data_IF_079842713178
#
_entry.id   IF_079842713178
#
_cell.length_a   1.000
_cell.length_b   1.000
_cell.length_c   1.000
_cell.angle_alpha   90.00
_cell.angle_beta   90.00
_cell.angle_gamma   90.00
#
_symmetry.space_group_name_H-M   'P 1'
#
loop_
_entity.id
_entity.type
_entity.pdbx_description
1 polymer ?
#
# COMPACT_ATOMS: atom_id res chain seq x y z
N UNK A 1 -19.06 -9.77 12.14
CA UNK A 1 -18.69 -8.21 11.30
C UNK A 1 -17.26 -8.13 11.85
N UNK A 2 -16.56 -8.41 11.05
CA UNK A 2 -15.20 -7.81 10.85
C UNK A 2 -15.10 -6.46 10.10
N UNK A 3 -14.42 -5.39 10.57
CA UNK A 3 -13.84 -4.40 9.73
C UNK A 3 -12.90 -4.25 9.42
N UNK A 4 -12.83 -3.78 7.97
CA UNK A 4 -11.74 -3.55 7.16
C UNK A 4 -10.20 -2.49 7.66
N UNK A 5 -9.32 -3.01 7.30
CA UNK A 5 -7.72 -2.16 6.98
C UNK A 5 -7.31 -2.23 5.91
N UNK A 6 -6.93 -0.61 6.20
CA UNK A 6 -6.38 -0.13 4.99
C UNK A 6 -4.63 -0.47 5.27
N UNK A 7 -3.83 -0.56 4.27
CA UNK A 7 -2.50 -0.73 4.56
C UNK A 7 -2.07 -0.03 3.13
N UNK A 8 -0.82 1.75 3.98
CA UNK A 8 -0.80 2.03 2.66
C UNK A 8 0.63 1.50 2.50
N UNK A 9 0.87 1.90 0.93
CA UNK A 9 1.59 2.22 0.03
C UNK A 9 1.79 0.58 -0.96
N UNK A 10 1.41 0.84 -2.35
CA UNK A 10 1.30 0.27 -3.00
C UNK A 10 0.79 -1.16 -3.24
N UNK A 11 -0.75 -1.13 -2.70
CA UNK A 11 -1.53 -2.19 -2.20
C UNK A 11 -2.53 -1.59 -1.60
N UNK A 12 -3.72 -0.77 -2.16
CA UNK A 12 -4.90 -0.37 -1.18
C UNK A 12 -5.92 -1.16 -1.49
N UNK A 13 -5.96 -2.25 -1.19
CA UNK A 13 -7.76 -2.88 -1.43
C UNK A 13 -8.25 -3.07 0.16
N UNK A 14 -9.51 -2.30 0.32
CA UNK A 14 -10.25 -1.95 0.96
C UNK A 14 -10.84 -3.50 1.66
N UNK A 15 -10.87 -3.68 2.78
CA UNK A 15 -11.64 -4.46 3.07
C UNK A 15 -12.91 -4.23 3.31
N UNK A 16 -14.00 -5.08 3.10
CA UNK A 16 -15.56 -4.09 3.28
C UNK A 16 -16.30 -5.06 3.93
N UNK A 17 -17.13 -4.42 5.09
CA UNK A 17 -17.59 -5.50 5.73
C UNK A 17 -18.05 -6.68 5.28
N UNK A 18 -18.20 -8.13 5.90
CA UNK A 18 -18.87 -9.21 5.21
C UNK A 18 -20.24 -9.43 5.90
N UNK A 19 -21.22 -10.00 4.89
CA UNK A 19 -22.28 -10.56 5.18
C UNK A 19 -22.73 -11.33 4.36
N UNK A 20 -22.86 -12.54 4.62
CA UNK A 20 -23.25 -14.06 3.77
C UNK A 20 -21.71 -14.74 3.59
N UNK A 21 -22.02 -16.22 3.32
CA UNK A 21 -21.08 -16.64 3.04
C UNK A 21 -19.97 -16.39 2.18
N UNK A 22 -19.21 -15.65 1.73
CA UNK A 22 -18.68 -14.88 1.02
C UNK A 22 -17.59 -15.95 0.65
N UNK A 23 -17.06 -16.28 -1.04
CA UNK A 23 -16.05 -17.18 -1.02
C UNK A 23 -14.78 -16.54 -0.47
N UNK A 24 -13.77 -17.32 -0.02
CA UNK A 24 -12.48 -16.96 0.38
C UNK A 24 -11.64 -16.62 -0.09
N UNK A 25 -12.01 -16.43 -1.45
CA UNK A 25 -10.70 -15.86 -2.46
C UNK A 25 -11.68 -14.80 -2.96
N UNK A 26 -11.02 -13.93 -3.45
CA UNK A 26 -11.05 -12.62 -3.74
C UNK A 26 -9.64 -12.44 -4.48
N UNK A 27 -10.38 -12.13 -6.28
CA UNK A 27 -9.34 -11.37 -7.08
C UNK A 27 -9.70 -10.28 -7.37
N UNK A 28 -8.07 -9.35 -7.53
CA UNK A 28 -8.70 -7.93 -8.00
C UNK A 28 -7.65 -7.71 -8.87
N UNK A 29 -7.65 -6.39 -9.07
CA UNK A 29 -6.97 -5.72 -10.02
C UNK A 29 -6.90 -4.29 -9.83
N UNK A 30 -5.68 -3.62 -9.90
CA UNK A 30 -5.43 -1.94 -9.52
C UNK A 30 -4.52 -1.17 -10.83
N UNK A 31 -5.03 -0.23 -11.04
CA UNK A 31 -3.88 0.91 -12.04
C UNK A 31 -3.94 1.94 -10.70
N UNK A 32 -2.26 2.25 -11.05
CA UNK A 32 -2.17 3.41 -10.01
C UNK A 32 -0.79 4.28 -10.74
N UNK A 33 -1.16 5.41 -10.41
CA UNK A 33 0.01 6.36 -10.92
C UNK A 33 0.33 7.80 -9.63
N UNK A 34 1.49 7.88 -9.41
CA UNK A 34 2.63 8.50 -9.36
C UNK A 34 3.36 9.84 -9.96
N UNK A 35 3.62 10.73 -9.34
CA UNK A 35 4.33 11.58 -10.07
C UNK A 35 5.10 12.65 -8.62
N UNK A 36 6.26 12.94 -9.08
CA UNK A 36 6.68 13.74 -7.98
C UNK A 36 8.29 14.10 -8.21
N UNK A 37 9.12 15.03 -7.22
CA UNK A 37 10.73 15.11 -7.80
C UNK A 37 11.14 14.65 -7.31
N UNK A 38 10.87 13.94 -5.48
CA UNK A 38 11.47 13.05 -4.49
C UNK A 38 12.65 13.33 -3.82
N UNK A 39 12.58 15.23 -3.96
CA UNK A 39 14.18 16.11 -3.59
C UNK A 39 14.97 15.57 -4.27
N UNK A 40 14.96 15.36 -5.78
CA UNK A 40 16.18 15.53 -6.82
C UNK A 40 15.59 16.38 -7.47
N UNK A 41 14.96 17.39 -7.94
CA UNK A 41 14.39 18.35 -8.93
C UNK A 41 14.18 18.17 -10.45
N UNK A 42 13.98 16.48 -10.43
CA UNK A 42 13.72 15.90 -11.57
C UNK A 42 12.23 15.24 -11.26
N UNK A 43 11.14 15.37 -12.42
CA UNK A 43 9.79 14.93 -12.47
C UNK A 43 10.11 13.12 -12.38
N UNK A 44 10.18 12.66 -11.55
CA UNK A 44 9.91 10.93 -11.67
C UNK A 44 8.28 10.49 -12.09
N UNK A 45 7.83 9.92 -12.87
CA UNK A 45 6.51 9.17 -12.60
C UNK A 45 6.87 7.70 -12.62
N UNK A 46 5.48 7.32 -12.29
CA UNK A 46 5.27 5.74 -11.51
C UNK A 46 4.02 5.42 -12.48
N UNK A 47 3.64 4.56 -13.08
CA UNK A 47 2.82 3.96 -13.75
C UNK A 47 2.81 2.46 -12.81
N UNK A 48 1.97 1.65 -12.52
CA UNK A 48 1.46 0.60 -11.97
C UNK A 48 0.33 -0.16 -12.29
N UNK A 49 0.69 -1.27 -12.75
CA UNK A 49 -0.62 -2.03 -12.98
C UNK A 49 0.31 -3.22 -11.73
N UNK A 50 -1.56 -3.61 -11.08
CA UNK A 50 -1.30 -4.59 -9.93
C UNK A 50 -2.74 -5.82 -10.25
N UNK A 51 -2.23 -6.88 -9.88
CA UNK A 51 -3.01 -8.13 -9.90
C UNK A 51 -2.76 -8.68 -8.11
N UNK A 52 -4.22 -8.68 -7.70
CA UNK A 52 -3.72 -9.67 -6.28
C UNK A 52 -4.70 -10.73 -6.00
N UNK A 53 -4.19 -11.23 -5.03
CA UNK A 53 -5.25 -12.61 -4.97
C UNK A 53 -4.92 -12.47 -2.87
N UNK A 54 -6.44 -12.77 -2.68
CA UNK A 54 -7.03 -12.53 -1.02
C UNK A 54 -7.76 -13.31 -0.84
N UNK A 55 -6.98 -14.31 -0.50
CA UNK A 55 -7.58 -15.50 0.47
C UNK A 55 -7.75 -15.62 2.29
N UNK A 56 -9.44 -15.64 2.47
CA UNK A 56 -9.33 -15.77 3.99
C UNK A 56 -9.56 -17.13 4.62
N UNK A 57 -9.17 -17.20 5.49
CA UNK A 57 -9.64 -18.16 6.51
C UNK A 57 -9.65 -18.32 8.21
N UNK A 58 -10.53 -18.75 8.72
CA UNK A 58 -10.55 -18.40 10.06
C UNK A 58 -10.38 -16.88 10.28
N UNK A 59 -9.32 -16.61 11.78
CA UNK A 59 -9.37 -15.55 11.53
C UNK A 59 -7.72 -14.66 10.72
N UNK A 60 -7.01 -15.63 9.99
CA UNK A 60 -6.44 -14.98 8.86
C UNK A 60 -6.77 -14.77 7.22
N UNK A 61 -5.94 -13.64 6.88
CA UNK A 61 -6.08 -13.17 5.28
C UNK A 61 -4.66 -13.33 4.98
N UNK A 62 -4.38 -13.91 4.25
CA UNK A 62 -2.80 -14.07 2.95
C UNK A 62 -3.56 -13.46 1.60
N UNK A 63 -2.61 -12.46 1.67
CA UNK A 63 -3.12 -11.73 0.51
C UNK A 63 -1.47 -11.81 -0.85
N UNK A 64 -1.40 -11.93 -1.80
CA UNK A 64 -0.39 -11.71 -3.15
C UNK A 64 -0.44 -10.53 -3.92
N UNK A 65 0.38 -9.68 -4.12
CA UNK A 65 0.59 -8.85 -4.91
C UNK A 65 1.42 -8.61 -6.05
N UNK A 66 1.09 -8.80 -7.60
CA UNK A 66 2.23 -8.83 -8.39
C UNK A 66 2.07 -7.30 -9.16
N UNK A 67 2.60 -6.80 -9.05
CA UNK A 67 2.97 -5.22 -9.82
C UNK A 67 3.86 -5.38 -11.46
N UNK A 68 3.11 -4.97 -12.34
CA UNK A 68 3.93 -4.41 -13.06
C UNK A 68 3.93 -2.79 -13.52
N UNK A 69 5.58 -2.36 -13.46
CA UNK A 69 6.07 -1.07 -13.55
C UNK A 69 6.13 -0.33 -14.75
N UNK A 70 6.06 1.08 -14.62
CA UNK A 70 6.75 2.01 -15.91
C UNK A 70 6.98 2.42 -14.81
N UNK A 71 8.59 3.24 -15.09
CA UNK A 71 9.30 4.11 -14.64
C UNK A 71 9.65 5.43 -15.43
N UNK A 72 9.46 6.40 -15.47
CA UNK A 72 10.04 7.47 -16.40
C UNK A 72 10.67 8.78 -15.18
N UNK A 73 12.01 8.82 -15.24
CA UNK A 73 12.39 10.26 -14.91
C UNK A 73 14.02 10.25 -14.18
N UNK A 74 13.83 10.34 -12.77
CA UNK A 74 15.21 10.60 -12.18
C UNK A 74 15.51 8.92 -11.61
N UNK A 75 16.80 8.20 -12.37
CA UNK A 75 16.78 6.80 -11.93
C UNK A 75 17.76 6.47 -11.17
N UNK A 76 17.34 7.55 -9.83
CA UNK A 76 18.08 7.33 -8.25
C UNK A 76 16.37 6.63 -7.59
N UNK A 77 15.66 7.34 -8.14
CA UNK A 77 14.04 6.76 -7.55
C UNK A 77 13.39 5.36 -7.86
N UNK A 78 13.53 4.85 -6.78
CA UNK A 78 12.79 3.80 -6.77
C UNK A 78 11.41 3.79 -6.59
N UNK A 79 10.25 3.08 -7.15
CA UNK A 79 8.90 2.86 -6.78
C UNK A 79 8.73 2.51 -5.20
N UNK A 80 8.39 3.16 -4.87
CA UNK A 80 7.66 2.52 -3.18
C UNK A 80 8.38 3.10 -2.07
N UNK A 81 10.09 3.51 -2.39
CA UNK A 81 10.98 4.20 -1.68
C UNK A 81 11.50 5.82 -1.64
N UNK A 82 10.97 5.88 -2.68
CA UNK A 82 11.37 7.51 -3.09
C UNK A 82 12.92 7.10 -4.02
N UNK A 83 13.52 8.46 -3.53
CA UNK A 83 15.29 8.41 -3.68
C UNK A 83 16.10 7.80 -2.87
N UNK A 84 16.57 6.68 -3.16
CA UNK A 84 17.05 5.93 -2.80
C UNK A 84 18.78 5.47 -3.28
N UNK A 85 19.18 6.27 -4.49
CA UNK A 85 20.24 6.17 -5.60
C UNK A 85 21.02 7.57 -5.70
N UNK A 86 22.28 7.84 -5.64
CA UNK A 86 22.71 9.14 -5.58
C UNK A 86 23.34 9.18 -7.21
N UNK A 87 23.35 7.87 -8.15
CA UNK A 87 23.76 7.70 -9.35
C UNK A 87 22.66 6.96 -10.08
N UNK A 88 22.91 7.42 -11.44
CA UNK A 88 21.73 6.90 -12.13
C UNK A 88 22.06 5.49 -12.98
N UNK A 89 21.16 4.65 -12.81
CA UNK A 89 21.29 3.28 -12.93
C UNK A 89 20.27 2.44 -13.96
N UNK A 90 19.36 3.48 -14.64
CA UNK A 90 18.49 3.15 -15.74
C UNK A 90 18.86 4.16 -16.60
N UNK A 91 18.26 4.28 -18.33
CA UNK A 91 17.32 5.37 -19.25
C UNK A 91 16.70 5.70 -18.11
N UNK A 92 16.35 6.82 -19.41
CA UNK A 92 14.66 8.11 -18.81
C UNK A 92 14.03 6.84 -18.42
N UNK A 93 13.40 5.99 -19.16
CA UNK A 93 12.43 4.88 -18.77
C UNK A 93 12.24 3.58 -18.53
N UNK A 94 12.27 2.97 -17.76
CA UNK A 94 12.13 1.42 -17.85
C UNK A 94 10.48 1.07 -17.49
N UNK A 95 10.73 -0.35 -17.76
CA UNK A 95 9.20 -1.12 -17.49
C UNK A 95 9.53 -2.92 -17.60
N UNK A 96 8.53 -3.27 -16.54
CA UNK A 96 8.57 -4.65 -15.83
C UNK A 96 7.98 -5.22 -15.03
N UNK A 97 8.05 -6.18 -14.52
CA UNK A 97 7.89 -7.04 -13.47
C UNK A 97 8.31 -6.08 -12.46
N UNK A 98 7.49 -5.58 -10.90
CA UNK A 98 7.98 -5.05 -9.65
C UNK A 98 7.94 -6.15 -8.64
N UNK A 99 8.46 -6.14 -7.26
CA UNK A 99 8.76 -7.15 -6.81
C UNK A 99 7.30 -7.53 -6.10
N UNK A 100 7.24 -8.66 -6.20
CA UNK A 100 6.29 -9.69 -6.31
C UNK A 100 6.13 -9.03 -4.30
N UNK A 101 4.58 -9.13 -3.31
CA UNK A 101 4.56 -8.83 -2.28
C UNK A 101 3.41 -10.39 -1.81
N UNK A 102 3.74 -10.70 -0.70
CA UNK A 102 3.05 -11.46 0.29
C UNK A 102 2.67 -11.23 1.43
N UNK A 103 1.45 -11.43 2.03
CA UNK A 103 1.22 -11.03 3.15
C UNK A 103 0.38 -11.81 3.95
N UNK A 104 0.83 -12.22 5.31
CA UNK A 104 -0.99 -13.05 6.69
C UNK A 104 -0.83 -11.81 7.12
N UNK A 105 -2.57 -11.95 7.55
CA UNK A 105 -2.89 -10.95 8.85
C UNK A 105 -3.61 -11.84 9.24
N UNK A 106 -3.09 -11.63 10.53
CA UNK A 106 -4.12 -11.94 11.99
C UNK A 106 -5.25 -11.75 12.14
N UNK A 107 -6.28 -11.09 12.80
CA UNK A 107 -6.91 -10.97 13.75
C UNK A 107 -7.18 -11.35 14.75
N UNK A 108 -6.14 -10.38 15.69
CA UNK A 108 -5.87 -10.96 16.78
C UNK A 108 -6.65 -10.45 18.24
N UNK A 109 -7.46 -9.53 17.57
CA UNK A 109 -8.32 -8.67 19.07
C UNK A 109 -9.57 -8.44 18.02
N UNK A 110 -11.07 -8.90 18.58
CA UNK A 110 -12.10 -8.09 17.79
C UNK A 110 -13.56 -8.11 19.31
N UNK A 111 -13.86 -6.57 19.53
CA UNK A 111 -14.88 -6.44 20.43
C UNK A 111 -15.93 -5.97 19.66
N UNK A 112 -17.27 -7.03 19.22
CA UNK A 112 -18.46 -6.56 18.63
C UNK A 112 -19.19 -5.97 19.33
N UNK A 113 -18.81 -5.24 20.70
CA UNK A 113 -19.75 -4.09 20.94
C UNK A 113 -19.07 -2.94 20.98
N UNK A 114 -18.15 -3.13 20.95
CA UNK A 114 -17.74 -1.71 20.66
C UNK A 114 -16.52 -0.98 19.20
N UNK A 115 -17.25 -2.30 18.60
CA UNK A 115 -16.53 -2.37 17.01
C UNK A 115 -15.20 -2.16 16.83
N UNK A 116 -14.43 -2.36 18.13
CA UNK A 116 -12.87 -2.21 18.13
C UNK A 116 -12.06 -3.61 17.26
N UNK A 117 -11.01 -3.42 16.75
CA UNK A 117 -10.55 -4.56 16.03
C UNK A 117 -9.21 -3.92 16.22
N UNK A 118 -7.88 -5.35 16.27
CA UNK A 118 -6.41 -5.26 16.16
C UNK A 118 -6.16 -6.39 15.65
N UNK A 119 -5.32 -6.50 14.52
CA UNK A 119 -4.73 -6.94 13.31
C UNK A 119 -3.01 -7.00 13.40
N UNK A 120 -2.77 -8.01 13.46
CA UNK A 120 -1.41 -8.07 13.12
C UNK A 120 -1.15 -8.80 11.68
N UNK A 121 -0.25 -7.76 11.01
CA UNK A 121 0.56 -8.80 9.65
C UNK A 121 2.03 -8.54 9.67
N UNK A 122 2.01 -10.13 8.97
CA UNK A 122 3.72 -10.09 8.54
C UNK A 122 3.36 -10.19 6.85
N UNK A 123 4.29 -9.28 6.10
CA UNK A 123 4.61 -8.72 5.09
C UNK A 123 6.39 -9.52 4.76
N UNK A 124 6.28 -10.08 3.56
CA UNK A 124 7.43 -10.30 2.75
C UNK A 124 7.35 -9.25 1.27
N UNK A 125 8.37 -9.03 0.69
CA UNK A 125 8.56 -8.35 0.11
C UNK A 125 9.58 -9.28 -0.64
N UNK A 126 9.13 -10.28 -2.28
CA UNK A 126 10.28 -10.85 -2.97
C UNK A 126 10.94 -9.86 -4.20
N UNK A 127 12.53 -9.76 -4.22
CA UNK A 127 13.05 -9.40 -5.17
C UNK A 127 13.08 -9.95 -6.03
N UNK A 128 11.84 -9.60 -7.09
CA UNK A 128 11.74 -10.37 -8.29
C UNK A 128 11.79 -8.86 -9.58
N UNK A 129 11.91 -7.76 -9.28
CA UNK A 129 12.04 -7.21 -10.03
C UNK A 129 13.59 -6.59 -10.55
N UNK A 130 13.30 -5.94 -11.90
CA UNK A 130 14.95 -5.71 -12.00
C UNK A 130 15.61 -4.73 -11.74
N UNK A 131 16.66 -4.80 -11.06
CA UNK A 131 17.39 -4.11 -9.79
C UNK A 131 17.86 -3.27 -10.77
N UNK A 132 18.27 -3.42 -12.42
CA UNK A 132 19.21 -3.12 -13.36
C UNK A 132 18.50 -2.06 -13.98
N UNK A 133 17.83 -2.25 -13.82
CA UNK A 133 16.24 -0.68 -14.44
C UNK A 133 15.51 -0.18 -13.26
N UNK A 134 16.03 -0.03 -12.27
CA UNK A 134 15.79 0.59 -11.37
C UNK A 134 14.11 -0.12 -10.87
N UNK A 135 14.15 -0.51 -11.31
CA UNK A 135 12.58 -1.26 -10.76
C UNK A 135 12.24 -1.62 -9.16
N UNK A 136 13.17 -1.83 -8.41
CA UNK A 136 13.39 -2.63 -7.21
C UNK A 136 14.59 -2.55 -6.63
N UNK A 137 15.10 -3.18 -5.42
CA UNK A 137 16.00 -2.72 -4.59
C UNK A 137 17.12 -3.69 -4.98
N UNK A 138 16.58 -5.03 -5.68
CA UNK A 138 17.18 -6.35 -6.09
C UNK A 138 17.53 -7.24 -4.23
N UNK A 139 16.35 -6.54 -3.60
CA UNK A 139 16.83 -7.64 -2.14
C UNK A 139 15.35 -7.70 -1.50
N UNK A 140 14.83 -8.46 -0.56
CA UNK A 140 13.99 -9.09 -0.10
C UNK A 140 13.87 -8.14 1.17
N UNK A 141 12.84 -7.76 1.79
CA UNK A 141 12.24 -7.02 2.74
C UNK A 141 11.24 -7.76 3.32
N UNK A 142 10.98 -7.49 4.93
CA UNK A 142 10.51 -7.94 5.81
C UNK A 142 9.59 -6.93 6.52
N UNK A 143 8.47 -7.18 7.00
CA UNK A 143 7.54 -5.76 7.49
C UNK A 143 6.96 -6.38 8.57
N UNK A 144 6.15 -6.14 9.93
CA UNK A 144 5.78 -6.20 10.61
C UNK A 144 4.34 -5.19 11.03
N UNK A 145 3.23 -5.09 10.72
CA UNK A 145 2.19 -3.96 10.81
C UNK A 145 1.32 -4.83 12.44
N UNK A 146 0.96 -3.92 12.93
CA UNK A 146 -0.01 -3.50 14.08
C UNK A 146 -1.04 -2.51 13.61
N UNK A 147 -2.53 -2.73 13.56
CA UNK A 147 -3.00 -2.05 12.87
C UNK A 147 -4.81 -2.17 13.67
N UNK A 148 -5.24 -0.89 14.09
CA UNK A 148 -6.17 -0.85 15.07
C UNK A 148 -7.60 -0.33 14.25
N UNK A 149 -8.69 -0.29 14.29
CA UNK A 149 -10.20 0.07 13.97
C UNK A 149 -11.04 -0.15 15.23
N UNK A 150 -11.91 0.81 14.86
CA UNK A 150 -13.01 1.45 15.85
C UNK A 150 -14.33 2.10 15.12
N UNK A 151 -15.19 1.35 15.41
CA UNK A 151 -16.52 2.05 14.66
C UNK A 151 -17.13 2.74 15.66
N UNK A 152 -17.57 3.58 14.73
CA UNK A 152 -19.07 4.66 15.66
C UNK A 152 -20.02 5.28 14.66
N UNK A 153 -20.75 4.27 14.66
CA UNK A 153 -21.97 4.35 14.01
C UNK A 153 -21.27 4.74 12.42
N UNK A 154 -21.81 5.42 11.73
CA UNK A 154 -21.43 5.67 10.50
C UNK A 154 -19.96 5.75 9.92
N UNK A 155 -18.85 6.01 11.16
CA UNK A 155 -17.75 6.61 11.06
C UNK A 155 -17.04 5.37 11.86
N UNK A 156 -15.59 4.86 11.25
CA UNK A 156 -14.71 4.14 11.00
C UNK A 156 -13.45 4.37 11.29
N UNK A 157 -12.95 5.14 12.63
CA UNK A 157 -11.47 5.43 12.81
C UNK A 157 -10.37 4.35 12.71
N UNK A 158 -9.34 4.68 11.98
CA UNK A 158 -8.70 3.44 11.61
C UNK A 158 -7.04 4.04 12.01
N UNK A 159 -5.92 3.03 12.53
CA UNK A 159 -4.24 3.41 12.58
C UNK A 159 -3.82 2.55 12.56
N UNK A 160 -2.42 2.62 12.63
CA UNK A 160 -1.56 1.71 12.42
C UNK A 160 -0.52 2.03 12.71
N UNK A 161 1.00 0.90 13.23
CA UNK A 161 2.40 1.24 13.26
C UNK A 161 3.02 0.33 12.26
N UNK A 162 3.81 -0.02 12.04
CA UNK A 162 4.54 -1.14 10.95
C UNK A 162 6.28 -0.49 11.29
N UNK A 163 7.02 -1.68 11.49
CA UNK A 163 8.43 -1.51 11.47
C UNK A 163 8.83 -2.80 10.40
N UNK A 164 9.62 -1.93 9.10
CA UNK A 164 10.37 -2.70 8.46
C UNK A 164 11.83 -2.67 8.04
N UNK A 165 11.59 -3.75 8.07
CA UNK A 165 13.34 -4.21 7.93
C UNK A 165 13.78 -4.98 6.31
N UNK A 166 14.33 -4.07 5.81
CA UNK A 166 14.50 -3.55 4.62
C UNK A 166 15.99 -4.58 4.10
N UNK A 167 15.85 -5.14 3.19
CA UNK A 167 17.05 -5.72 2.70
C UNK A 167 18.07 -4.74 1.92
N UNK A 168 19.65 -5.13 2.13
CA UNK A 168 20.77 -3.86 1.89
C UNK A 168 21.63 -4.74 0.86
N UNK A 169 22.41 -3.44 0.42
CA UNK A 169 24.05 -4.19 0.14
C UNK A 169 24.63 -2.92 -0.38
N UNK A 170 25.91 -3.47 -0.35
CA UNK A 170 26.77 -2.52 -0.08
C UNK A 170 26.74 -0.96 -0.98
N UNK A 171 26.06 -1.49 -2.44
CA UNK A 171 25.49 -0.44 -3.59
C UNK A 171 24.57 0.50 -3.08
N UNK A 172 23.57 -0.31 -2.13
CA UNK A 172 22.02 0.41 -1.58
C UNK A 172 21.72 0.08 0.12
N UNK A 173 22.86 0.82 0.78
CA UNK A 173 22.74 1.20 2.11
C UNK A 173 20.95 1.64 2.65
N UNK A 174 20.21 0.43 2.55
CA UNK A 174 19.08 0.94 3.57
C UNK A 174 18.89 0.79 4.50
N UNK A 175 18.08 1.50 5.85
CA UNK A 175 18.18 1.43 6.65
C UNK A 175 16.55 1.27 7.12
N UNK A 176 16.29 0.34 8.46
CA UNK A 176 14.85 -0.18 8.57
C UNK A 176 14.31 1.10 9.11
N UNK A 177 13.04 1.03 9.05
CA UNK A 177 12.10 2.27 9.00
C UNK A 177 10.80 1.84 10.13
N UNK A 178 10.65 2.70 10.90
CA UNK A 178 9.39 2.84 11.10
C UNK A 178 8.28 3.22 10.30
N UNK A 179 7.00 2.98 10.38
CA UNK A 179 5.72 3.17 9.62
C UNK A 179 4.51 4.04 10.04
N UNK A 180 3.94 4.78 10.71
CA UNK A 180 2.91 4.88 11.30
C UNK A 180 1.68 5.87 10.31
N UNK A 181 0.53 5.53 10.42
CA UNK A 181 -0.89 5.79 9.69
C UNK A 181 -2.14 5.87 10.52
N UNK A 182 -2.71 7.13 10.09
CA UNK A 182 -3.86 7.44 10.93
C UNK A 182 -5.02 7.63 9.65
N UNK A 183 -6.70 7.39 10.17
CA UNK A 183 -7.58 8.23 9.31
C UNK A 183 -8.77 7.54 9.68
N UNK A 184 -9.90 7.99 8.82
CA UNK A 184 -10.93 7.86 9.50
C UNK A 184 -11.67 7.40 7.98
N UNK A 185 -12.93 6.73 7.62
CA UNK A 185 -13.92 6.07 6.78
C UNK A 185 -15.42 6.78 7.20
N UNK A 186 -16.24 7.25 6.63
CA UNK A 186 -17.39 7.59 7.05
C UNK A 186 -18.22 6.96 5.76
N UNK A 187 -19.57 5.87 6.08
CA UNK A 187 -20.23 4.95 5.36
C UNK A 187 -21.16 6.20 5.04
N UNK A 188 -21.55 6.51 3.94
CA UNK A 188 -22.43 7.21 2.59
C UNK A 188 -23.53 6.48 2.90
N UNK A 189 -24.11 5.41 2.32
CA UNK A 189 -24.88 4.40 2.34
C UNK A 189 -24.36 3.06 2.15
N UNK A 190 -25.40 1.95 2.22
CA UNK A 190 -24.89 1.03 2.02
C UNK A 190 -23.43 0.16 1.55
N UNK A 191 -23.81 0.77 0.25
CA UNK A 191 -22.83 0.77 -1.19
C UNK A 191 -21.41 1.54 -1.13
N UNK A 192 -21.86 2.66 -0.48
CA UNK A 192 -20.89 3.60 -0.72
C UNK A 192 -19.94 4.11 0.62
N UNK A 193 -18.54 4.10 0.62
CA UNK A 193 -17.75 5.22 1.90
C UNK A 193 -16.77 5.63 0.92
N UNK A 194 -16.54 6.97 1.94
CA UNK A 194 -15.45 7.66 1.78
C UNK A 194 -14.50 8.00 2.91
N UNK A 195 -13.45 8.12 2.54
CA UNK A 195 -12.41 8.48 3.65
C UNK A 195 -10.56 9.14 3.40
N UNK A 196 -10.03 9.24 4.73
CA UNK A 196 -9.04 10.16 4.59
C UNK A 196 -7.98 9.22 5.34
N UNK A 197 -6.90 9.70 5.42
CA UNK A 197 -6.06 8.93 5.82
C UNK A 197 -4.60 9.73 5.69
N UNK A 198 -3.85 9.80 6.68
CA UNK A 198 -2.60 10.33 6.56
C UNK A 198 -1.44 8.99 7.33
N UNK A 199 -0.45 9.14 6.22
CA UNK A 199 0.61 8.16 6.19
C UNK A 199 1.86 9.45 6.64
N UNK A 200 2.51 7.91 7.29
CA UNK A 200 4.20 8.43 7.13
C UNK A 200 5.18 7.27 7.27
N UNK A 201 6.39 7.23 6.91
CA UNK A 201 7.53 6.22 7.00
C UNK A 201 8.51 7.21 7.08
N UNK A 202 9.32 6.87 7.92
CA UNK A 202 10.82 7.34 8.31
C UNK A 202 11.68 7.24 6.84
N UNK A 203 12.72 8.08 7.03
CA UNK A 203 13.61 7.12 5.92
C UNK A 203 14.21 6.33 5.71
N UNK A 204 14.77 6.01 4.63
CA UNK A 204 15.31 4.31 4.31
C UNK A 204 16.68 4.81 3.93
N UNK A 205 16.91 5.54 3.71
CA UNK A 205 18.59 5.80 3.63
C UNK A 205 19.02 6.95 4.38
N UNK A 206 20.37 6.86 4.64
CA UNK A 206 21.35 7.92 5.15
C UNK A 206 21.27 9.15 4.47
N UNK A 207 20.74 10.24 5.18
CA UNK A 207 20.41 11.82 4.97
C UNK A 207 19.17 11.76 3.55
N UNK A 208 18.28 10.64 3.57
CA UNK A 208 16.99 10.98 2.59
C UNK A 208 15.77 11.59 3.61
N UNK A 209 14.77 11.70 2.66
CA UNK A 209 13.85 12.49 3.56
C UNK A 209 12.68 11.34 3.85
N UNK A 210 12.10 11.60 4.61
CA UNK A 210 10.82 10.63 5.00
C UNK A 210 9.72 11.04 3.99
N UNK A 211 9.21 9.74 3.92
CA UNK A 211 7.79 9.85 3.68
C UNK A 211 6.61 10.04 4.11
N UNK A 212 5.61 11.12 3.86
CA UNK A 212 4.20 11.54 4.25
C UNK A 212 3.50 11.99 3.50
N UNK A 213 2.35 10.87 3.55
CA UNK A 213 1.45 11.50 2.41
C UNK A 213 -0.19 11.44 2.68
N UNK A 214 -0.95 12.38 2.18
CA UNK A 214 -2.17 12.68 2.99
C UNK A 214 -3.10 11.65 1.22
N UNK A 215 -3.62 11.09 1.98
CA UNK A 215 -4.88 10.08 0.84
C UNK A 215 -6.39 10.88 1.52
N UNK A 216 -7.26 10.58 0.70
CA UNK A 216 -8.33 10.41 0.19
C UNK A 216 -8.91 9.60 -0.41
N UNK A 217 -10.22 8.49 -0.31
CA UNK A 217 -10.55 6.96 -1.11
C UNK A 217 -11.84 7.37 -1.41
N UNK A 218 -12.07 6.55 -1.77
CA UNK A 218 -13.66 6.67 -2.14
C UNK A 218 -13.75 5.08 -3.02
N UNK A 219 -14.74 4.24 -2.12
CA UNK A 219 -14.98 2.67 -2.37
C UNK A 219 -16.34 2.86 -2.67
N UNK A 220 -16.71 2.31 -4.04
CA UNK A 220 -17.92 1.45 -4.24
C UNK A 220 -18.51 -0.29 -3.84
N UNK A 221 -19.72 -0.62 -3.55
CA UNK A 221 -19.87 -1.71 -4.19
C UNK A 221 -20.86 -1.88 -4.94
N UNK A 222 -20.93 -2.64 -6.23
CA UNK A 222 -20.87 -2.95 -7.78
C UNK A 222 -22.41 -3.99 -7.95
N UNK A 223 -22.53 -4.20 -8.68
CA UNK A 223 -23.81 -5.16 -9.12
C UNK A 223 -22.53 -6.31 -9.21
N UNK A 224 -22.79 -7.81 -9.04
CA UNK A 224 -22.11 -8.80 -9.09
C UNK A 224 -21.10 -9.37 -8.79
N UNK A 225 -21.35 -8.65 -7.06
CA UNK A 225 -20.05 -8.82 -5.52
C UNK A 225 -18.90 -8.07 -6.41
N UNK A 226 -18.74 -6.96 -7.23
CA UNK A 226 -17.95 -6.12 -7.50
C UNK A 226 -17.50 -4.80 -6.52
N UNK A 227 -16.11 -4.58 -6.39
CA UNK A 227 -16.05 -3.66 -5.49
C UNK A 227 -15.25 -2.81 -6.36
N UNK A 228 -15.49 -1.78 -6.66
CA UNK A 228 -14.58 -0.46 -6.73
C UNK A 228 -13.81 0.63 -5.89
N UNK A 229 -12.49 0.79 -6.27
CA UNK A 229 -11.96 1.78 -4.96
C UNK A 229 -11.05 3.04 -5.76
N UNK A 230 -11.31 4.16 -5.27
CA UNK A 230 -10.59 4.98 -6.17
C UNK A 230 -9.91 5.89 -5.27
N UNK A 231 -9.04 6.29 -5.46
CA UNK A 231 -8.07 7.05 -3.89
C UNK A 231 -7.29 8.57 -5.32
N UNK A 232 -6.77 9.49 -4.19
CA UNK A 232 -5.97 10.50 -4.63
C UNK A 232 -5.15 10.92 -3.78
N UNK A 233 -4.08 11.16 -3.78
CA UNK A 233 -2.44 11.45 -2.57
C UNK A 233 -2.28 12.81 -2.92
N UNK A 234 -1.38 13.60 -1.59
CA UNK A 234 -0.25 14.30 -1.97
C UNK A 234 0.30 14.17 -1.15
N UNK A 235 1.53 14.41 -1.41
CA UNK A 235 2.95 14.36 -0.84
C UNK A 235 3.35 15.57 0.13
N UNK A 236 3.41 15.21 1.56
CA UNK A 236 3.62 16.37 2.14
C UNK A 236 5.13 16.40 2.82
N UNK A 237 6.49 16.03 2.08
CA UNK A 237 7.42 15.56 2.50
C UNK A 237 8.17 15.03 1.01
N UNK A 238 9.38 15.33 1.05
CA UNK A 238 10.35 15.13 -0.07
C UNK A 238 10.55 13.67 -0.54
N UNK A 239 10.52 12.92 0.71
CA UNK A 239 10.42 11.12 0.18
C UNK A 239 9.36 10.90 -0.35
N UNK A 240 8.05 11.49 -0.74
CA UNK A 240 6.99 11.35 -1.38
C UNK A 240 6.55 11.47 -2.89
N UNK A 241 5.78 11.37 -3.64
CA UNK A 241 5.29 12.12 -4.77
C UNK A 241 4.61 12.98 -4.50
N UNK A 242 4.88 14.16 -5.47
CA UNK A 242 3.98 15.59 -5.32
C UNK A 242 2.12 15.35 -5.02
N UNK A 243 2.37 14.40 -6.30
CA UNK A 243 0.92 13.80 -6.40
C UNK A 243 0.27 12.20 -6.60
N UNK A 244 -0.62 11.91 -6.74
CA UNK A 244 -0.41 10.44 -7.34
C UNK A 244 -2.36 9.84 -7.11
N UNK A 245 -2.60 9.28 -7.98
CA UNK A 245 -4.16 8.34 -7.60
C UNK A 245 -4.16 6.93 -8.20
N UNK A 246 -5.46 6.22 -7.76
CA UNK A 246 -5.27 4.61 -8.94
C UNK A 246 -7.06 4.71 -8.57
N UNK A 247 -7.23 3.17 -9.05
CA UNK A 247 -8.41 3.02 -9.29
C UNK A 247 -7.99 1.09 -9.46
N UNK A 248 -9.21 0.60 -8.59
CA UNK A 248 -8.96 -0.87 -8.39
C UNK A 248 -10.31 -1.37 -8.46
N UNK A 249 -10.22 -2.53 -8.92
CA UNK A 249 -11.51 -3.84 -8.94
C UNK A 249 -11.45 -4.79 -8.06
N UNK A 250 -11.90 -5.71 -7.16
CA UNK A 250 -12.05 -6.85 -6.75
C UNK A 250 -13.40 -7.09 -6.94
N UNK A 251 -13.50 -8.60 -6.68
CA UNK A 251 -14.70 -9.67 -6.77
C UNK A 251 -14.06 -11.22 -5.85
N UNK A 252 -15.12 -11.32 -5.03
CA UNK A 252 -15.32 -12.84 -4.67
C UNK A 252 -15.46 -13.87 -5.39
N UNK A 253 -14.99 -15.30 -5.15
CA UNK A 253 -14.96 -15.93 -6.36
C UNK A 253 -15.17 -17.59 -5.19
#
# INVERSE_FOLDING_TARGET
MRGPLLTACAGMLVACAAQAQESPLVLGAGAHYTSGDYGTGTTTTVATLAATARYETGPWVYKATVPYLSVEGDTGVIPGFGQVRAAPVRSDKASGLGDIVLSATYAAYYNPASTLGLDLTAKVKLATADETKGLGTGEHDVAFLADFYRGFGRITGFGGVGYHILGDSPALPLENAWSANLGASYKLDERDSAGAMLDHRQRVVPGGSAQRELLGFFSRKLAGDWKAQAYALIGLADGSPDWGGGLSLARPF
#
